data_IF_725852574748
#
_entry.id   IF_725852574748
#
_cell.length_a   1.000
_cell.length_b   1.000
_cell.length_c   1.000
_cell.angle_alpha   90.00
_cell.angle_beta   90.00
_cell.angle_gamma   90.00
#
_symmetry.space_group_name_H-M   'P 1'
#
loop_
_entity.id
_entity.type
_entity.pdbx_description
1 polymer ?
#
# COMPACT_ATOMS: atom_id res chain seq x y z
N UNK A 1 3.31 8.41 -2.36
CA UNK A 1 3.55 9.43 -1.95
C UNK A 1 1.95 10.42 -0.79
N UNK A 2 2.51 9.99 0.35
CA UNK A 2 1.90 10.30 1.37
C UNK A 2 2.45 11.63 2.00
N UNK A 3 1.98 12.32 1.63
CA UNK A 3 2.25 13.76 1.97
C UNK A 3 2.60 13.65 3.67
N UNK A 4 3.83 14.99 3.90
CA UNK A 4 3.66 15.28 5.52
C UNK A 4 2.51 16.13 5.39
N UNK A 5 1.72 16.13 6.38
CA UNK A 5 0.97 16.72 7.22
C UNK A 5 1.81 17.77 7.82
N UNK A 6 2.00 19.34 6.80
CA UNK A 6 2.78 20.21 7.35
C UNK A 6 1.70 21.00 8.80
N UNK A 7 2.68 20.25 9.61
CA UNK A 7 2.05 20.23 11.20
C UNK A 7 1.56 21.52 10.96
N UNK A 8 0.50 22.44 11.19
CA UNK A 8 -0.20 23.78 11.27
C UNK A 8 -0.96 23.56 12.69
N UNK A 9 -0.87 23.54 13.68
CA UNK A 9 -1.91 23.52 14.67
C UNK A 9 -3.01 24.29 14.63
N UNK A 10 -3.23 25.51 14.15
CA UNK A 10 -4.37 26.40 13.48
C UNK A 10 -5.18 25.67 12.76
N UNK A 11 -4.63 24.87 11.44
CA UNK A 11 -5.48 24.40 10.26
C UNK A 11 -5.64 23.07 11.33
N UNK A 12 -5.15 22.68 12.01
CA UNK A 12 -5.84 21.18 12.85
C UNK A 12 -6.87 21.92 13.85
N UNK A 13 -6.94 23.02 14.13
CA UNK A 13 -8.04 23.29 15.10
C UNK A 13 -8.87 23.35 14.08
N UNK A 14 -8.86 24.07 13.27
CA UNK A 14 -10.06 24.48 11.99
C UNK A 14 -10.69 23.61 11.50
N UNK A 15 -10.02 22.19 11.18
CA UNK A 15 -10.55 21.03 11.00
C UNK A 15 -11.32 20.36 11.81
N UNK A 16 -10.85 19.94 12.95
CA UNK A 16 -11.29 19.87 13.78
C UNK A 16 -12.96 20.59 14.88
N UNK A 17 -12.83 21.49 14.16
CA UNK A 17 -14.12 22.87 14.58
C UNK A 17 -13.99 23.27 15.93
N UNK A 18 -12.25 23.03 16.79
CA UNK A 18 -12.14 23.46 18.10
C UNK A 18 -12.24 25.27 18.18
N UNK A 19 -12.80 25.98 18.87
CA UNK A 19 -12.91 27.07 18.83
C UNK A 19 -12.35 27.39 20.69
N UNK A 20 -12.42 28.70 20.19
CA UNK A 20 -12.22 29.79 22.26
C UNK A 20 -13.32 28.97 22.94
N UNK A 21 -14.41 28.87 22.15
CA UNK A 21 -15.30 28.21 23.70
C UNK A 21 -14.76 27.08 24.22
N UNK A 22 -14.62 25.88 23.21
CA UNK A 22 -14.29 24.54 23.40
C UNK A 22 -13.01 24.54 24.77
N UNK A 23 -12.38 25.37 24.42
CA UNK A 23 -11.39 25.55 25.50
C UNK A 23 -12.24 26.27 26.88
N UNK A 24 -12.54 26.57 27.21
CA UNK A 24 -13.45 27.33 28.07
C UNK A 24 -14.25 26.14 28.79
N UNK A 25 -14.87 25.15 28.15
CA UNK A 25 -15.89 24.19 28.40
C UNK A 25 -14.49 23.04 29.06
N UNK A 26 -13.76 22.99 28.87
CA UNK A 26 -12.55 22.15 29.25
C UNK A 26 -11.86 22.33 30.46
N UNK A 27 -11.21 24.07 30.37
CA UNK A 27 -11.15 24.52 31.74
C UNK A 27 -12.42 24.31 32.36
N UNK A 28 -13.75 23.76 31.89
CA UNK A 28 -14.91 23.92 33.40
C UNK A 28 -14.58 22.45 33.42
N UNK A 29 -14.78 20.94 32.90
CA UNK A 29 -14.87 20.26 33.32
C UNK A 29 -13.30 19.76 33.71
N UNK A 30 -12.47 20.31 33.82
CA UNK A 30 -11.44 20.20 34.94
C UNK A 30 -11.48 20.22 36.18
N UNK A 31 -12.33 21.16 36.77
CA UNK A 31 -13.17 21.43 37.94
C UNK A 31 -13.79 20.13 38.66
N UNK A 32 -14.38 19.53 37.68
CA UNK A 32 -15.84 18.32 38.21
C UNK A 32 -14.69 17.29 37.89
N UNK A 33 -13.35 16.78 37.24
CA UNK A 33 -12.75 15.74 36.69
C UNK A 33 -11.58 15.48 37.43
N UNK A 34 -11.04 16.99 38.10
CA UNK A 34 -9.91 16.80 38.61
C UNK A 34 -9.52 15.95 40.29
N UNK A 35 -10.59 15.83 41.03
CA UNK A 35 -10.79 14.48 42.25
C UNK A 35 -10.53 12.64 41.87
N UNK A 36 -10.91 13.24 40.41
CA UNK A 36 -10.80 11.82 39.78
C UNK A 36 -9.50 11.58 39.44
N UNK A 37 -8.80 12.49 39.58
CA UNK A 37 -7.46 11.97 38.28
C UNK A 37 -6.64 11.25 38.82
N UNK A 38 -6.01 10.77 39.95
CA UNK A 38 -5.53 9.83 40.63
C UNK A 38 -6.07 8.27 40.09
N UNK A 39 -7.67 8.22 40.32
CA UNK A 39 -8.65 7.29 39.81
C UNK A 39 -8.34 6.44 38.46
N UNK A 40 -8.36 7.59 37.54
CA UNK A 40 -8.00 7.33 36.32
C UNK A 40 -6.74 7.46 35.69
N UNK A 41 -5.66 7.77 36.33
CA UNK A 41 -4.01 7.60 36.28
C UNK A 41 -4.08 5.73 36.51
N UNK A 42 -5.01 5.35 37.61
CA UNK A 42 -4.65 4.55 37.84
C UNK A 42 -5.40 3.33 36.84
N UNK A 43 -6.84 3.46 36.21
CA UNK A 43 -7.49 2.77 35.67
C UNK A 43 -6.66 2.63 34.41
N UNK A 44 -6.63 3.61 33.70
CA UNK A 44 -5.55 3.54 32.49
C UNK A 44 -4.89 2.80 32.54
N UNK A 45 -3.66 2.84 33.63
CA UNK A 45 -2.57 1.87 33.39
C UNK A 45 -2.84 0.42 34.07
N UNK A 46 -3.77 0.22 34.54
CA UNK A 46 -4.28 -0.97 35.11
C UNK A 46 -5.06 -1.47 33.68
N UNK A 47 -5.61 -0.98 32.88
CA UNK A 47 -5.71 -0.98 31.34
C UNK A 47 -4.89 -1.78 29.84
N UNK A 48 -4.18 -1.59 30.59
CA UNK A 48 -2.65 -2.23 29.79
C UNK A 48 -2.54 -3.53 29.74
N UNK A 49 -3.16 -4.00 30.65
CA UNK A 49 -2.74 -5.40 31.20
C UNK A 49 -3.61 -5.99 30.20
N UNK A 50 -4.76 -5.76 29.40
CA UNK A 50 -5.96 -5.50 28.59
C UNK A 50 -5.15 -6.25 27.15
N UNK A 51 -4.22 -5.54 27.08
CA UNK A 51 -2.85 -6.10 25.72
C UNK A 51 -2.30 -7.59 25.69
N UNK A 52 -2.38 -8.22 25.11
CA UNK A 52 -1.46 -9.68 25.67
C UNK A 52 -0.67 -9.82 25.33
N UNK A 53 -0.14 -8.66 24.05
CA UNK A 53 1.07 -8.40 23.14
C UNK A 53 1.85 -7.47 24.05
N UNK A 54 1.13 -6.36 24.74
CA UNK A 54 2.32 -5.56 25.54
C UNK A 54 3.05 -6.47 26.75
N UNK A 55 2.67 -7.67 26.97
CA UNK A 55 2.48 -8.38 28.84
C UNK A 55 4.30 -8.69 28.40
N UNK A 56 4.58 -8.84 27.89
CA UNK A 56 6.82 -8.91 28.03
C UNK A 56 7.30 -6.94 27.90
N UNK A 57 6.51 -5.80 27.84
CA UNK A 57 6.52 -4.90 28.11
C UNK A 57 6.48 -4.01 29.69
N UNK A 58 5.46 -5.03 30.23
CA UNK A 58 4.45 -4.57 31.61
C UNK A 58 5.37 -4.61 32.28
N UNK A 59 7.07 -4.27 32.89
CA UNK A 59 7.23 -4.44 34.16
C UNK A 59 7.00 -3.07 34.89
N UNK A 60 7.13 -3.36 36.60
CA UNK A 60 7.02 -2.38 36.98
C UNK A 60 7.73 -0.63 37.15
N UNK A 61 8.59 -0.98 36.45
CA UNK A 61 9.26 0.54 35.79
C UNK A 61 8.24 1.13 34.83
N UNK A 62 8.14 0.45 33.46
CA UNK A 62 7.34 0.83 32.48
C UNK A 62 6.06 1.17 32.95
N UNK A 63 5.26 0.36 33.60
CA UNK A 63 4.04 0.84 34.39
C UNK A 63 4.37 2.31 35.03
N UNK A 64 4.96 2.62 35.99
CA UNK A 64 5.31 3.96 36.95
C UNK A 64 5.85 4.93 35.98
N UNK A 65 6.49 4.91 34.87
CA UNK A 65 6.37 5.69 33.85
C UNK A 65 5.10 5.99 32.88
N UNK A 66 4.40 5.20 32.68
CA UNK A 66 3.52 5.40 31.55
C UNK A 66 2.50 6.17 33.09
N UNK A 67 2.08 5.46 34.43
CA UNK A 67 1.26 6.96 35.35
C UNK A 67 1.80 7.85 34.75
N UNK A 68 3.28 8.27 35.05
CA UNK A 68 3.71 9.71 34.97
C UNK A 68 3.58 10.43 33.51
N UNK A 69 3.12 9.86 32.36
CA UNK A 69 2.59 10.17 31.47
C UNK A 69 1.50 10.61 30.68
N UNK A 70 0.59 9.60 31.67
CA UNK A 70 -0.80 9.77 31.43
C UNK A 70 -1.03 11.03 32.64
N UNK A 71 -0.50 10.54 33.64
CA UNK A 71 -0.75 12.25 35.05
C UNK A 71 -0.45 13.52 33.60
N UNK A 72 0.42 13.44 33.09
CA UNK A 72 0.86 14.72 32.62
C UNK A 72 0.03 15.17 31.81
N UNK A 73 -0.70 13.94 30.62
CA UNK A 73 -1.14 14.15 29.06
C UNK A 73 -2.76 14.31 29.88
N UNK A 74 -2.95 14.41 31.02
CA UNK A 74 -4.04 14.78 31.74
C UNK A 74 -4.49 16.03 32.51
N UNK A 75 -3.10 16.79 32.56
CA UNK A 75 -2.99 17.89 33.19
C UNK A 75 -2.83 19.09 31.86
N UNK A 76 -2.23 18.60 30.67
CA UNK A 76 -2.25 19.35 29.38
C UNK A 76 -3.44 19.24 28.83
N UNK A 77 -4.04 17.99 28.54
CA UNK A 77 -5.53 18.09 27.91
C UNK A 77 -6.59 19.25 28.60
N UNK A 78 -6.29 19.05 30.16
CA UNK A 78 -7.62 20.04 30.87
C UNK A 78 -6.86 21.26 30.72
N UNK A 79 -5.22 21.96 30.52
CA UNK A 79 -4.94 22.84 30.64
C UNK A 79 -6.02 23.88 29.51
N UNK A 80 -6.20 23.78 28.76
CA UNK A 80 -6.93 24.58 27.50
C UNK A 80 -5.94 25.86 26.63
N UNK A 81 -4.89 25.14 26.97
CA UNK A 81 -3.71 25.88 25.82
C UNK A 81 -3.39 24.84 24.80
N UNK A 82 -4.07 24.92 23.57
CA UNK A 82 -3.86 24.21 22.04
C UNK A 82 -2.96 24.84 21.03
N UNK A 83 -1.72 25.38 21.54
CA UNK A 83 -0.79 25.86 20.71
C UNK A 83 -0.09 24.93 20.01
N UNK A 84 1.24 25.93 19.33
CA UNK A 84 2.01 25.01 19.21
C UNK A 84 2.82 23.51 19.41
N UNK A 85 3.51 24.91 20.99
CA UNK A 85 3.87 23.78 22.25
C UNK A 85 3.32 22.16 22.39
N UNK A 86 1.72 22.44 22.52
CA UNK A 86 0.75 21.52 22.43
C UNK A 86 1.03 20.41 21.57
N UNK A 87 1.28 21.11 20.86
CA UNK A 87 1.21 20.21 19.10
C UNK A 87 2.22 19.28 19.17
N UNK A 88 3.54 20.02 19.30
CA UNK A 88 4.97 19.11 19.47
C UNK A 88 5.02 18.55 20.81
N UNK A 89 4.10 18.80 22.01
CA UNK A 89 4.11 17.70 22.88
C UNK A 89 3.55 16.29 22.60
N UNK A 90 2.04 16.23 21.81
CA UNK A 90 1.55 15.47 21.07
C UNK A 90 2.42 14.27 20.11
N UNK A 91 2.83 14.91 19.70
CA UNK A 91 4.32 14.42 18.35
C UNK A 91 5.20 13.59 18.94
N UNK A 92 5.61 14.23 20.25
CA UNK A 92 6.46 13.45 21.12
C UNK A 92 5.84 12.65 21.87
N UNK A 93 4.26 12.12 22.17
CA UNK A 93 3.90 10.96 22.63
C UNK A 93 3.97 10.19 21.67
N UNK A 94 3.62 10.76 20.23
CA UNK A 94 3.54 9.60 18.96
C UNK A 94 4.89 8.85 18.97
N UNK A 95 6.49 9.52 19.03
CA UNK A 95 7.72 9.06 19.62
C UNK A 95 7.77 8.30 20.23
N UNK A 96 7.25 8.04 21.60
CA UNK A 96 7.22 7.43 22.63
C UNK A 96 6.58 6.13 22.66
N UNK A 97 5.84 5.89 22.08
CA UNK A 97 4.65 5.29 21.42
C UNK A 97 5.60 4.12 20.30
N UNK A 98 5.81 4.78 19.00
CA UNK A 98 7.02 3.94 18.63
C UNK A 98 7.94 3.66 19.43
N UNK A 99 8.67 4.24 19.99
CA UNK A 99 10.32 3.63 20.99
C UNK A 99 9.90 2.62 21.49
N UNK A 100 8.69 2.56 22.22
CA UNK A 100 8.21 1.47 23.48
C UNK A 100 7.43 0.38 22.57
N UNK A 101 6.88 0.20 21.12
CA UNK A 101 6.47 -0.44 20.18
C UNK A 101 4.97 -0.96 20.62
N UNK A 102 4.17 0.07 20.60
CA UNK A 102 2.67 -0.11 20.86
C UNK A 102 2.32 0.38 19.06
N UNK A 103 1.34 -0.67 18.68
CA UNK A 103 1.46 -0.33 17.65
C UNK A 103 -0.02 1.09 17.45
N UNK A 104 -0.20 1.52 16.25
CA UNK A 104 -1.44 2.11 15.83
C UNK A 104 -3.21 1.71 16.73
N UNK A 105 -2.52 0.39 16.35
CA UNK A 105 -4.54 -0.30 17.33
C UNK A 105 -4.31 0.03 18.73
N UNK A 106 -3.28 -0.38 19.71
CA UNK A 106 -3.23 -0.25 20.87
C UNK A 106 -3.12 1.50 20.84
N UNK A 107 -2.50 2.57 20.57
CA UNK A 107 -3.01 3.82 20.73
C UNK A 107 -4.79 4.03 20.67
N UNK A 108 -5.39 3.62 19.89
CA UNK A 108 -6.54 3.55 19.31
C UNK A 108 -7.47 3.31 20.47
N UNK A 109 -7.62 2.27 20.84
CA UNK A 109 -8.07 1.43 21.57
C UNK A 109 -7.68 1.99 23.01
N UNK A 110 -6.99 2.51 23.55
CA UNK A 110 -6.10 3.40 24.59
C UNK A 110 -7.02 4.58 24.86
N UNK A 111 -6.91 5.24 22.95
CA UNK A 111 -7.98 6.59 23.54
C UNK A 111 -9.12 6.21 23.38
N UNK A 112 -9.93 5.07 22.93
CA UNK A 112 -11.34 4.89 23.34
C UNK A 112 -11.42 4.68 24.91
N UNK A 113 -10.47 3.99 25.57
CA UNK A 113 -10.67 3.79 26.82
C UNK A 113 -10.57 5.08 27.76
N UNK A 114 -10.11 5.72 27.16
CA UNK A 114 -9.61 7.04 27.85
C UNK A 114 -10.84 7.74 27.60
N UNK A 115 -11.92 7.70 26.70
CA UNK A 115 -13.05 8.24 26.11
C UNK A 115 -13.96 7.98 26.86
N UNK A 116 -13.84 6.70 27.11
CA UNK A 116 -14.80 5.82 28.15
C UNK A 116 -15.10 6.64 29.27
N UNK A 117 -14.03 6.14 30.08
CA UNK A 117 -13.84 6.84 31.31
C UNK A 117 -14.26 8.08 31.60
N UNK A 118 -13.65 9.15 30.97
CA UNK A 118 -14.01 10.62 30.65
C UNK A 118 -16.13 10.66 30.72
N UNK A 119 -16.21 9.87 29.74
CA UNK A 119 -18.12 10.00 29.41
C UNK A 119 -18.73 9.47 30.76
N UNK A 120 -17.90 8.43 31.23
CA UNK A 120 -18.84 7.74 32.40
C UNK A 120 -18.76 8.65 33.92
N UNK A 121 -17.68 9.21 34.26
CA UNK A 121 -17.85 10.23 35.19
C UNK A 121 -18.35 11.68 35.01
N UNK A 122 -18.62 12.18 33.62
CA UNK A 122 -19.14 13.44 33.00
C UNK A 122 -20.98 12.61 33.66
N UNK A 123 -21.35 11.83 32.69
CA UNK A 123 -22.48 10.91 32.96
C UNK A 123 -23.17 10.73 34.33
N UNK A 124 -22.13 10.99 35.29
CA UNK A 124 -22.55 10.39 36.81
C UNK A 124 -22.85 11.96 37.08
N UNK A 125 -21.79 13.34 36.76
CA UNK A 125 -21.97 14.49 36.79
C UNK A 125 -23.73 15.16 36.49
N UNK A 126 -24.02 14.85 35.72
CA UNK A 126 -25.23 15.24 34.57
C UNK A 126 -26.70 14.37 35.75
N UNK A 127 -26.42 12.84 35.87
CA UNK A 127 -27.56 12.31 36.62
C UNK A 127 -27.76 12.66 37.83
N UNK A 128 -26.17 13.38 38.87
CA UNK A 128 -26.40 13.99 40.05
C UNK A 128 -26.97 15.39 39.50
N UNK A 129 -27.46 16.24 39.16
CA UNK A 129 -27.52 17.33 38.96
C UNK A 129 -29.18 17.67 38.47
N UNK A 130 -29.81 18.40 39.35
CA UNK A 130 -30.81 19.06 39.16
C UNK A 130 -30.96 20.32 38.36
N UNK A 131 -30.07 20.59 37.79
CA UNK A 131 -29.60 22.59 37.19
C UNK A 131 -30.00 22.08 35.83
N UNK A 132 -30.62 22.64 35.41
CA UNK A 132 -30.70 22.16 33.71
C UNK A 132 -29.71 22.93 32.86
N UNK A 133 -29.23 24.09 33.53
CA UNK A 133 -28.30 24.99 32.74
C UNK A 133 -26.65 24.33 33.33
N UNK A 134 -26.50 24.04 34.31
CA UNK A 134 -25.24 22.79 34.69
C UNK A 134 -25.45 21.69 33.41
N UNK A 135 -26.30 20.89 33.49
CA UNK A 135 -26.48 19.64 32.44
C UNK A 135 -25.85 20.25 30.79
N UNK A 136 -26.66 21.37 30.28
CA UNK A 136 -26.76 21.56 29.33
C UNK A 136 -24.97 21.79 29.80
N UNK A 137 -24.46 22.61 30.42
CA UNK A 137 -22.86 23.18 30.23
C UNK A 137 -22.23 21.79 29.86
N UNK A 138 -22.55 20.54 30.46
CA UNK A 138 -21.87 19.21 30.71
C UNK A 138 -21.76 18.50 29.43
N UNK A 139 -22.96 18.52 28.64
CA UNK A 139 -23.32 18.30 27.72
C UNK A 139 -22.73 18.77 26.17
N UNK A 140 -22.29 20.23 26.23
CA UNK A 140 -21.83 20.68 25.44
C UNK A 140 -19.96 20.55 25.31
N UNK A 141 -19.82 20.49 27.04
CA UNK A 141 -18.53 20.29 27.37
C UNK A 141 -17.90 18.88 26.73
N UNK A 142 -18.65 17.82 26.88
CA UNK A 142 -18.55 16.55 26.54
C UNK A 142 -18.27 16.48 25.17
N UNK A 143 -19.42 17.06 24.50
CA UNK A 143 -18.97 17.80 22.68
C UNK A 143 -17.69 18.03 22.61
N UNK A 144 -17.10 19.23 23.22
CA UNK A 144 -15.96 19.66 22.95
C UNK A 144 -14.74 18.40 23.79
N UNK A 145 -14.76 17.94 24.90
CA UNK A 145 -13.97 17.20 24.61
C UNK A 145 -13.72 15.73 23.88
N UNK A 146 -14.42 15.08 23.23
CA UNK A 146 -14.35 14.43 21.91
C UNK A 146 -13.76 14.93 20.68
N UNK A 147 -14.25 16.06 20.63
CA UNK A 147 -13.04 16.53 19.65
C UNK A 147 -11.59 17.20 19.76
N UNK A 148 -11.54 17.08 20.86
CA UNK A 148 -9.91 17.43 21.51
C UNK A 148 -9.32 15.97 21.50
N UNK A 149 -10.10 14.76 21.85
CA UNK A 149 -9.34 13.48 21.68
C UNK A 149 -9.31 13.16 20.92
N UNK A 150 -10.15 13.43 20.09
CA UNK A 150 -9.93 12.92 18.06
C UNK A 150 -8.77 14.06 17.25
N UNK A 151 -8.57 15.02 18.19
CA UNK A 151 -7.53 16.09 17.65
C UNK A 151 -6.58 15.60 17.94
N UNK A 152 -6.33 15.17 19.57
CA UNK A 152 -5.13 14.19 20.03
C UNK A 152 -4.83 13.16 19.64
N UNK A 153 -5.44 11.87 19.09
CA UNK A 153 -5.65 11.28 18.13
C UNK A 153 -4.95 10.84 17.18
N UNK A 154 -5.72 12.09 16.15
CA UNK A 154 -5.08 12.43 14.82
C UNK A 154 -3.41 13.04 14.89
N UNK A 155 -3.21 13.96 15.77
CA UNK A 155 -1.85 14.03 15.91
C UNK A 155 -1.26 13.06 16.20
N UNK A 156 -1.17 11.99 17.09
CA UNK A 156 -0.31 11.05 18.16
C UNK A 156 -0.55 10.30 16.91
N UNK A 157 -1.11 9.40 16.11
CA UNK A 157 -1.18 8.48 15.35
C UNK A 157 -0.47 8.94 13.79
N UNK A 158 -1.02 10.67 13.21
CA UNK A 158 -0.14 10.77 11.96
C UNK A 158 1.32 10.65 12.36
N UNK A 159 1.45 11.48 13.37
CA UNK A 159 3.23 11.17 13.65
C UNK A 159 3.82 10.29 13.77
N UNK A 160 2.79 9.23 14.64
CA UNK A 160 3.37 7.71 14.86
C UNK A 160 3.33 7.05 13.15
N UNK A 161 2.57 6.92 12.57
CA UNK A 161 3.08 6.22 11.25
C UNK A 161 3.76 7.14 10.50
N UNK A 162 4.48 8.37 10.65
CA UNK A 162 5.19 9.01 9.82
C UNK A 162 6.47 8.69 10.27
N UNK A 163 6.93 9.05 11.33
CA UNK A 163 8.25 7.78 12.21
C UNK A 163 8.31 6.40 12.07
N UNK A 164 7.03 5.77 12.27
CA UNK A 164 7.55 4.30 11.56
C UNK A 164 8.14 4.15 10.45
N UNK A 165 7.15 4.87 9.65
CA UNK A 165 7.37 4.85 8.11
C UNK A 165 9.01 5.23 7.98
N UNK A 166 9.10 6.04 8.54
CA UNK A 166 10.50 6.78 8.53
C UNK A 166 11.56 5.85 9.23
N UNK A 167 10.89 5.00 10.18
CA UNK A 167 12.28 4.16 10.73
C UNK A 167 12.29 2.86 9.97
N UNK A 168 11.20 2.03 9.61
CA UNK A 168 11.07 1.43 8.39
C UNK A 168 12.01 1.68 7.39
N UNK A 169 12.05 2.66 6.69
CA UNK A 169 12.78 3.47 5.69
C UNK A 169 13.92 3.85 5.85
N UNK A 170 14.14 4.36 7.57
CA UNK A 170 15.81 4.65 7.48
C UNK A 170 16.80 2.96 8.04
N UNK A 171 16.21 1.86 8.47
CA UNK A 171 16.76 0.90 8.33
C UNK A 171 16.95 0.30 6.85
N UNK A 172 16.09 1.36 6.00
CA UNK A 172 16.52 1.04 4.20
C UNK A 172 16.69 2.10 3.63
N UNK A 173 17.92 2.92 4.19
CA UNK A 173 18.83 3.93 3.40
C UNK A 173 19.42 3.03 2.00
N UNK A 174 19.65 2.17 2.00
CA UNK A 174 19.52 1.33 0.93
C UNK A 174 18.18 0.66 0.46
N UNK A 175 17.16 0.61 1.40
CA UNK A 175 15.90 0.01 0.73
C UNK A 175 15.34 1.39 0.04
N UNK A 176 15.54 2.52 0.04
CA UNK A 176 15.07 3.34 -0.77
C UNK A 176 15.77 3.54 -1.56
N UNK A 177 17.55 3.77 -1.88
CA UNK A 177 18.49 3.46 -3.18
C UNK A 177 17.91 2.58 -3.97
N UNK A 178 17.71 1.27 -3.24
CA UNK A 178 17.67 0.02 -4.33
C UNK A 178 16.23 0.00 -4.84
N UNK A 179 14.89 0.70 -3.66
CA UNK A 179 13.61 0.98 -4.43
C UNK A 179 13.93 1.56 -5.63
N UNK A 180 14.16 2.76 -5.62
CA UNK A 180 14.68 3.67 -6.81
C UNK A 180 15.30 3.54 -7.91
N UNK A 181 16.34 2.56 -7.31
CA UNK A 181 17.20 1.98 -8.26
C UNK A 181 16.36 0.75 -9.24
N UNK A 182 15.62 0.31 -8.48
CA UNK A 182 14.94 -1.38 -9.17
C UNK A 182 13.85 -0.53 -10.09
N UNK A 183 12.94 0.37 -9.39
CA UNK A 183 11.97 1.18 -10.63
C UNK A 183 12.46 1.73 -11.74
N UNK A 184 13.87 2.60 -12.01
CA UNK A 184 14.24 2.93 -12.94
C UNK A 184 15.07 2.05 -13.50
N UNK A 185 15.45 1.29 -13.08
CA UNK A 185 16.44 -0.13 -13.97
C UNK A 185 15.89 -0.63 -14.74
N UNK A 186 14.08 -1.33 -14.16
CA UNK A 186 13.02 -2.06 -14.30
C UNK A 186 12.71 -1.13 -15.95
N UNK A 187 12.08 -0.16 -15.63
CA UNK A 187 11.48 1.21 -16.58
C UNK A 187 12.93 1.49 -17.94
N UNK A 188 14.31 1.22 -17.45
CA UNK A 188 15.17 1.14 -18.36
C UNK A 188 15.24 -0.01 -19.00
N UNK A 189 14.93 -1.55 -18.52
CA UNK A 189 15.04 -2.55 -19.35
C UNK A 189 14.15 -2.74 -19.89
N UNK A 190 12.36 -2.17 -19.78
CA UNK A 190 11.27 -2.64 -20.41
C UNK A 190 11.67 -1.67 -21.81
N UNK A 191 12.65 -0.55 -21.15
CA UNK A 191 12.68 0.69 -22.43
C UNK A 191 13.57 -0.24 -23.44
N UNK A 192 14.99 -0.76 -22.77
CA UNK A 192 15.93 -1.63 -23.89
C UNK A 192 15.33 -2.25 -24.34
N UNK A 193 14.33 -3.56 -24.21
CA UNK A 193 13.66 -4.75 -24.50
C UNK A 193 12.79 -4.18 -25.99
N UNK A 194 12.06 -3.00 -25.17
CA UNK A 194 11.35 -2.21 -26.46
C UNK A 194 11.94 -2.17 -27.42
N UNK A 195 12.81 -1.14 -27.53
CA UNK A 195 13.95 -0.88 -28.59
C UNK A 195 14.71 -1.81 -29.67
N UNK A 196 14.97 -2.89 -28.56
CA UNK A 196 15.32 -4.03 -29.26
C UNK A 196 14.31 -4.85 -30.18
N UNK A 197 13.11 -4.64 -29.38
CA UNK A 197 11.82 -5.60 -30.38
C UNK A 197 11.74 -4.34 -31.63
N UNK A 198 12.09 -2.83 -31.80
CA UNK A 198 11.42 -2.29 -32.73
C UNK A 198 12.75 -2.88 -33.61
N UNK A 199 14.14 -2.46 -33.39
CA UNK A 199 15.32 -2.74 -34.37
C UNK A 199 15.06 -4.00 -34.71
N UNK A 200 14.85 -5.22 -34.45
CA UNK A 200 14.98 -6.43 -34.59
C UNK A 200 13.58 -6.75 -35.63
N UNK A 201 12.48 -6.03 -35.56
CA UNK A 201 11.53 -5.67 -36.49
C UNK A 201 11.58 -4.85 -38.03
N UNK A 202 12.33 -3.74 -37.71
CA UNK A 202 12.89 -3.29 -39.11
C UNK A 202 13.97 -4.00 -39.82
N UNK A 203 15.00 -4.83 -38.63
CA UNK A 203 15.85 -6.32 -39.86
C UNK A 203 15.19 -7.06 -40.35
N UNK A 204 14.41 -7.53 -39.35
CA UNK A 204 13.51 -8.62 -40.51
C UNK A 204 12.62 -8.10 -41.85
N UNK A 205 11.78 -6.70 -41.51
CA UNK A 205 11.70 -6.33 -42.75
C UNK A 205 12.32 -6.01 -43.80
N UNK A 206 13.82 -5.77 -43.08
CA UNK A 206 14.58 -5.71 -44.29
C UNK A 206 14.86 -7.08 -45.05
N UNK A 207 14.95 -8.26 -44.56
CA UNK A 207 15.31 -9.36 -44.98
C UNK A 207 14.50 -9.90 -45.70
N UNK A 208 13.02 -9.78 -45.56
CA UNK A 208 11.58 -10.12 -46.26
C UNK A 208 11.82 -9.35 -47.30
N UNK A 209 11.99 -7.81 -47.81
CA UNK A 209 11.84 -7.26 -48.94
C UNK A 209 13.38 -8.02 -49.77
N UNK A 210 14.42 -8.18 -48.88
CA UNK A 210 16.00 -8.76 -49.87
C UNK A 210 15.80 -10.25 -50.04
N UNK A 211 14.55 -11.18 -49.48
CA UNK A 211 14.14 -12.62 -50.19
C UNK A 211 12.88 -12.14 -50.59
N UNK A 212 12.34 -11.49 -51.35
CA UNK A 212 11.40 -11.33 -52.14
C UNK A 212 12.02 -10.71 -53.37
N UNK A 213 13.23 -10.08 -53.44
CA UNK A 213 13.67 -9.46 -54.58
C UNK A 213 14.41 -10.82 -55.27
N UNK A 214 14.91 -11.72 -54.38
CA UNK A 214 15.55 -12.62 -54.51
C UNK A 214 14.62 -13.65 -55.69
N UNK A 215 13.40 -13.92 -55.22
CA UNK A 215 12.47 -14.69 -55.48
C UNK A 215 12.27 -14.46 -57.63
N UNK A 216 12.08 -13.29 -57.62
CA UNK A 216 12.14 -12.69 -58.81
C UNK A 216 13.22 -12.81 -59.83
N UNK A 217 14.39 -13.09 -59.16
CA UNK A 217 15.70 -13.28 -59.82
C UNK A 217 16.22 -14.60 -60.11
N UNK A 218 16.07 -15.86 -58.80
CA UNK A 218 16.33 -17.14 -59.01
C UNK A 218 14.84 -18.02 -59.84
N UNK A 219 16.01 -19.22 -60.25
CA UNK A 219 15.21 -20.09 -60.79
C UNK A 219 13.92 -21.28 -59.89
N UNK A 220 14.48 -20.89 -58.89
CA UNK A 220 13.69 -22.14 -57.52
C UNK A 220 12.93 -21.14 -56.44
N UNK A 221 11.90 -20.82 -56.97
CA UNK A 221 10.70 -20.08 -57.15
C UNK A 221 10.14 -20.64 -55.60
N UNK A 222 9.78 -21.88 -55.61
CA UNK A 222 9.28 -22.41 -54.16
C UNK A 222 10.14 -22.58 -53.08
N UNK A 223 11.77 -22.21 -53.06
CA UNK A 223 12.59 -22.03 -51.91
C UNK A 223 12.21 -20.84 -51.12
N UNK A 224 12.18 -19.69 -52.13
CA UNK A 224 12.07 -18.68 -51.74
C UNK A 224 10.53 -18.12 -51.44
N UNK A 225 9.70 -18.69 -51.46
CA UNK A 225 8.45 -18.45 -50.96
C UNK A 225 8.65 -18.89 -49.64
N UNK A 226 8.98 -20.06 -49.63
CA UNK A 226 8.80 -20.77 -47.76
C UNK A 226 9.93 -20.11 -47.20
N UNK A 227 11.44 -19.16 -47.92
CA UNK A 227 11.94 -18.08 -46.49
C UNK A 227 11.04 -17.05 -46.41
N UNK A 228 10.31 -16.24 -47.29
CA UNK A 228 9.71 -14.83 -47.16
C UNK A 228 8.57 -14.68 -46.04
N UNK A 229 7.63 -16.73 -46.38
CA UNK A 229 6.89 -16.91 -45.61
C UNK A 229 7.02 -16.97 -44.04
N UNK A 230 8.12 -17.70 -43.67
CA UNK A 230 9.48 -17.81 -42.42
C UNK A 230 9.27 -16.55 -41.99
N UNK A 231 10.01 -15.50 -42.37
CA UNK A 231 10.31 -14.01 -42.10
C UNK A 231 8.78 -13.50 -41.88
N UNK A 232 7.70 -13.45 -42.46
CA UNK A 232 6.71 -13.32 -42.34
C UNK A 232 5.81 -13.35 -40.72
N UNK A 233 6.06 -14.80 -40.63
CA UNK A 233 5.72 -15.40 -39.60
C UNK A 233 6.48 -14.81 -38.13
N UNK A 234 8.43 -14.77 -38.35
CA UNK A 234 8.98 -14.19 -37.24
C UNK A 234 8.14 -12.55 -36.90
N UNK A 235 8.38 -11.87 -38.08
CA UNK A 235 7.32 -10.24 -38.05
C UNK A 235 6.15 -10.49 -37.14
N UNK A 236 5.86 -11.32 -37.47
CA UNK A 236 4.15 -11.63 -36.40
C UNK A 236 4.19 -11.95 -35.22
N UNK A 237 5.39 -12.49 -35.24
CA UNK A 237 5.59 -13.42 -33.74
C UNK A 237 6.40 -11.90 -33.13
N UNK A 238 7.26 -10.84 -33.54
CA UNK A 238 7.44 -9.80 -33.22
C UNK A 238 6.25 -8.91 -32.52
N UNK A 239 5.84 -8.77 -33.53
CA UNK A 239 4.37 -7.58 -33.93
C UNK A 239 3.72 -7.89 -31.63
N UNK A 240 3.74 -9.62 -31.82
CA UNK A 240 2.40 -9.87 -30.65
C UNK A 240 3.60 -9.36 -29.74
N UNK A 241 4.87 -9.60 -29.40
CA UNK A 241 6.01 -9.47 -28.44
C UNK A 241 5.89 -7.83 -28.01
N UNK A 242 6.01 -7.03 -29.10
CA UNK A 242 5.84 -5.85 -28.98
C UNK A 242 4.97 -4.79 -28.60
N UNK A 243 3.37 -5.52 -28.71
CA UNK A 243 2.60 -5.05 -28.58
C UNK A 243 2.02 -5.26 -27.19
N UNK A 244 2.82 -6.40 -26.81
CA UNK A 244 2.55 -6.89 -25.41
C UNK A 244 3.71 -6.14 -24.34
N UNK A 245 4.82 -5.67 -24.58
CA UNK A 245 5.77 -5.02 -23.77
C UNK A 245 4.95 -3.50 -24.03
N UNK A 246 4.51 -3.03 -25.21
CA UNK A 246 3.55 -1.36 -25.08
C UNK A 246 2.93 -1.48 -23.87
N UNK A 247 1.68 -2.34 -23.92
CA UNK A 247 0.91 -2.40 -22.86
C UNK A 247 1.31 -2.76 -21.45
N UNK A 248 2.65 -3.26 -21.34
CA UNK A 248 3.67 -3.26 -20.14
C UNK A 248 3.80 -1.87 -19.53
N UNK A 249 4.85 -1.37 -20.26
CA UNK A 249 4.74 0.02 -20.21
C UNK A 249 4.11 1.20 -20.08
N UNK A 250 2.58 1.05 -20.54
CA UNK A 250 1.37 1.60 -20.19
C UNK A 250 0.76 1.35 -18.67
N UNK A 251 1.46 0.58 -18.21
CA UNK A 251 0.78 0.30 -16.52
C UNK A 251 0.03 -1.01 -16.76
N UNK A 252 -0.57 -1.51 -17.69
CA UNK A 252 -0.95 -3.05 -17.44
C UNK A 252 0.10 -3.69 -17.34
N UNK A 253 -0.35 -5.10 -16.75
CA UNK A 253 -0.29 -6.41 -15.88
C UNK A 253 0.69 -6.59 -17.41
N UNK A 254 2.09 -7.49 -16.82
CA UNK A 254 3.16 -8.53 -17.73
C UNK A 254 1.86 -9.63 -17.74
N UNK A 255 2.05 -9.41 -19.25
CA UNK A 255 0.88 -10.52 -19.75
C UNK A 255 1.97 -11.83 -20.65
N UNK A 256 2.23 -12.27 -18.99
CA UNK A 256 2.68 -13.88 -19.44
C UNK A 256 2.03 -14.90 -20.30
N UNK A 257 0.57 -14.46 -20.24
CA UNK A 257 -0.02 -15.39 -21.59
C UNK A 257 0.30 -15.22 -22.91
N UNK A 258 0.58 -13.41 -23.22
CA UNK A 258 0.96 -13.29 -24.74
C UNK A 258 2.32 -14.07 -25.25
N UNK A 259 3.40 -14.13 -23.95
CA UNK A 259 4.79 -15.12 -24.72
C UNK A 259 4.37 -16.10 -24.56
N UNK A 260 3.65 -17.00 -23.71
CA UNK A 260 3.55 -18.09 -23.90
C UNK A 260 2.55 -18.60 -25.55
N UNK A 261 1.51 -17.68 -25.75
CA UNK A 261 1.21 -17.67 -26.65
C UNK A 261 1.78 -17.82 -28.33
N UNK A 262 2.67 -16.81 -28.14
CA UNK A 262 3.87 -16.74 -28.98
C UNK A 262 4.59 -17.95 -29.03
N UNK A 263 5.00 -18.72 -28.37
CA UNK A 263 6.23 -19.89 -28.41
C UNK A 263 5.40 -20.67 -28.38
N UNK A 264 3.84 -21.05 -28.15
CA UNK A 264 2.52 -22.11 -28.85
C UNK A 264 2.84 -22.17 -30.43
N UNK A 265 2.66 -20.55 -30.84
CA UNK A 265 2.63 -20.55 -32.20
C UNK A 265 4.01 -20.70 -33.06
N UNK A 266 4.65 -20.30 -32.43
CA UNK A 266 5.97 -20.57 -32.97
C UNK A 266 6.31 -22.09 -33.07
N UNK A 267 5.97 -22.80 -32.07
CA UNK A 267 5.97 -24.40 -31.74
C UNK A 267 4.63 -25.20 -33.03
N UNK A 268 3.80 -24.58 -32.91
CA UNK A 268 2.55 -25.23 -34.19
C UNK A 268 3.62 -24.78 -35.36
N UNK A 269 3.79 -23.84 -35.60
CA UNK A 269 4.78 -23.44 -37.25
C UNK A 269 5.61 -24.25 -37.27
N UNK A 270 5.92 -24.84 -36.29
CA UNK A 270 7.98 -25.65 -36.64
C UNK A 270 7.33 -27.23 -36.43
N UNK A 271 5.98 -27.62 -35.85
CA UNK A 271 5.56 -28.81 -36.16
C UNK A 271 4.93 -29.14 -37.65
N UNK A 272 4.17 -27.72 -38.02
CA UNK A 272 3.33 -27.68 -39.25
C UNK A 272 4.64 -28.21 -40.50
N UNK A 273 6.00 -26.97 -40.33
CA UNK A 273 6.76 -27.41 -41.66
C UNK A 273 7.33 -28.48 -41.28
N UNK A 274 7.98 -29.09 -40.16
CA UNK A 274 8.64 -30.01 -40.38
C UNK A 274 7.38 -31.34 -40.71
N UNK A 275 6.09 -31.45 -40.26
CA UNK A 275 5.25 -32.49 -40.74
C UNK A 275 5.28 -32.48 -42.21
N UNK A 276 5.51 -31.56 -43.17
CA UNK A 276 5.39 -30.92 -45.01
C UNK A 276 6.84 -31.75 -45.45
N UNK A 277 8.29 -31.47 -44.43
CA UNK A 277 9.25 -32.03 -45.04
C UNK A 277 9.23 -33.37 -44.19
N UNK A 278 9.00 -34.41 -45.25
CA UNK A 278 9.23 -35.72 -45.41
C UNK A 278 10.49 -36.50 -45.25
N UNK A 279 11.41 -35.69 -44.66
CA UNK A 279 12.91 -36.10 -44.56
C UNK A 279 13.72 -35.79 -43.02
N UNK A 280 12.25 -35.33 -41.65
CA UNK A 280 12.38 -35.25 -40.27
C UNK A 280 11.94 -36.99 -39.68
N UNK A 281 13.07 -37.54 -39.17
CA UNK A 281 12.77 -38.68 -38.15
C UNK A 281 11.50 -38.42 -37.44
N UNK A 282 10.88 -39.64 -37.44
CA UNK A 282 9.71 -39.63 -36.47
C UNK A 282 9.78 -39.41 -35.12
N UNK A 283 10.52 -39.68 -34.54
CA UNK A 283 10.80 -39.16 -32.99
C UNK A 283 10.40 -37.63 -32.82
N UNK A 284 11.29 -36.79 -33.79
CA UNK A 284 11.72 -34.98 -34.08
C UNK A 284 9.92 -34.61 -33.97
N UNK A 285 9.50 -35.53 -34.62
CA UNK A 285 7.77 -34.74 -34.84
C UNK A 285 6.40 -35.25 -33.14
N UNK A 286 7.21 -35.99 -32.76
CA UNK A 286 6.84 -36.81 -31.51
C UNK A 286 7.28 -35.67 -30.36
N UNK A 287 7.95 -35.46 -30.48
CA UNK A 287 8.80 -34.74 -29.43
C UNK A 287 8.20 -33.14 -29.65
N UNK A 288 7.48 -32.51 -30.74
CA UNK A 288 7.37 -31.42 -30.93
C UNK A 288 5.68 -31.44 -30.35
N UNK A 289 5.09 -32.44 -30.92
CA UNK A 289 3.41 -32.97 -30.15
C UNK A 289 3.58 -33.12 -28.64
N UNK A 290 4.71 -33.24 -27.95
CA UNK A 290 4.84 -33.10 -26.66
C UNK A 290 4.86 -31.78 -26.38
N UNK A 291 5.72 -30.61 -26.99
CA UNK A 291 5.68 -29.65 -26.07
C UNK A 291 4.42 -28.65 -26.44
N UNK A 292 4.06 -29.01 -27.45
CA UNK A 292 2.60 -28.16 -27.88
C UNK A 292 1.60 -28.36 -26.85
N UNK A 293 1.85 -29.66 -26.19
CA UNK A 293 0.91 -30.15 -25.30
C UNK A 293 0.65 -29.54 -24.35
N UNK A 294 2.34 -29.66 -23.76
CA UNK A 294 2.80 -28.93 -22.34
C UNK A 294 2.52 -27.54 -22.11
N UNK A 295 2.56 -26.97 -23.44
CA UNK A 295 2.74 -25.35 -23.89
C UNK A 295 0.62 -25.04 -23.76
N UNK A 296 0.35 -25.20 -24.43
CA UNK A 296 -0.86 -25.63 -24.24
C UNK A 296 -2.02 -25.82 -23.00
N UNK A 297 -1.05 -26.66 -21.92
CA UNK A 297 -1.51 -26.63 -20.20
C UNK A 297 -1.25 -25.77 -19.54
N UNK A 298 -0.08 -25.04 -19.78
CA UNK A 298 0.51 -23.92 -19.25
C UNK A 298 -0.04 -22.33 -19.44
N UNK A 299 -0.60 -22.57 -21.41
CA UNK A 299 -1.34 -21.05 -21.74
C UNK A 299 -2.65 -21.21 -20.55
N UNK A 300 -2.80 -23.03 -20.76
CA UNK A 300 -4.86 -22.41 -20.45
C UNK A 300 -4.67 -22.06 -18.67
N UNK A 301 -3.48 -22.54 -18.23
CA UNK A 301 -3.52 -22.57 -16.46
C UNK A 301 -3.19 -21.08 -16.07
N UNK A 302 -2.40 -20.48 -16.82
CA UNK A 302 -1.71 -18.72 -16.75
C UNK A 302 -3.60 -18.07 -17.46
N UNK A 303 -3.82 -18.25 -18.29
CA UNK A 303 -5.12 -17.79 -18.16
C UNK A 303 -6.16 -17.43 -17.69
N UNK A 304 -6.61 -18.40 -17.22
CA UNK A 304 -7.40 -18.57 -15.82
C UNK A 304 -6.71 -18.18 -14.55
N UNK A 305 -5.78 -18.21 -14.20
CA UNK A 305 -4.67 -17.07 -12.90
C UNK A 305 -5.43 -15.56 -13.30
N UNK A 306 -5.13 -15.55 -14.53
CA UNK A 306 -5.13 -13.93 -14.85
C UNK A 306 -6.70 -13.26 -15.04
N UNK A 307 -7.72 -14.18 -15.43
CA UNK A 307 -8.78 -13.99 -15.32
C UNK A 307 -9.70 -14.26 -13.81
N UNK A 308 -9.07 -14.73 -12.95
CA UNK A 308 -9.56 -14.84 -11.23
C UNK A 308 -9.07 -13.50 -10.87
N UNK A 309 -7.83 -13.25 -11.06
CA UNK A 309 -7.14 -12.02 -10.55
C UNK A 309 -7.97 -10.49 -10.60
N UNK A 310 -8.49 -10.61 -12.23
CA UNK A 310 -9.28 -9.79 -12.58
C UNK A 310 -10.23 -9.42 -12.21
N UNK A 311 -11.16 -11.01 -11.48
CA UNK A 311 -12.53 -10.79 -10.78
C UNK A 311 -12.38 -10.08 -9.35
N UNK A 312 -10.92 -10.60 -8.85
CA UNK A 312 -10.98 -10.19 -7.35
C UNK A 312 -10.98 -8.56 -7.01
N UNK A 313 -9.82 -8.11 -7.91
CA UNK A 313 -9.52 -6.32 -7.99
C UNK A 313 -11.01 -5.56 -8.23
N UNK A 314 -11.94 -5.79 -9.11
CA UNK A 314 -13.12 -5.34 -9.23
C UNK A 314 -14.09 -5.44 -7.62
N UNK A 315 -14.14 -6.80 -6.82
CA UNK A 315 -14.77 -6.92 -5.62
C UNK A 315 -14.27 -6.01 -4.95
N UNK A 316 -12.79 -5.75 -4.55
CA UNK A 316 -12.11 -4.95 -3.48
C UNK A 316 -12.32 -3.60 -3.87
N UNK A 317 -12.55 -2.95 -4.94
CA UNK A 317 -13.24 -1.57 -5.44
C UNK A 317 -14.49 -1.16 -5.16
N UNK A 318 -15.20 -2.26 -4.55
CA UNK A 318 -16.86 -2.06 -4.18
C UNK A 318 -16.97 -1.76 -2.45
#
# INVERSE_FOLDING_TARGET
MVGALEYDIDRLLYLHQISKKDTQRIKFLRKYLEPYKADFVKNISESLYRFPELRELLTEEFINQFKKLISEWYDRLFEGKYDVSYLYYLMSLGERFVDVGFSPHHITVLMDLIRNYFNTRIFEQIKQSQDPELIERFRSALKSLNKILDLNLDIIISHYVDIETKKFLTLGRWGKQILKIATRFGLALDSLILFGLILLAFFIVYLLVNDILHIFNDKNMAHGIIAALGDLLILWTILELLNSQIKFMLGGEFAISSFVSVALAATIREALIASLEHTKPVEFKLTLAIIILVLGIVFGIVKLFEMKESKRRIVLRL
#
